data_IF_669032784772
#
_entry.id   IF_669032784772
#
_cell.length_a   1.000
_cell.length_b   1.000
_cell.length_c   1.000
_cell.angle_alpha   90.00
_cell.angle_beta   90.00
_cell.angle_gamma   90.00
#
_symmetry.space_group_name_H-M   'P 1'
#
loop_
_entity.id
_entity.type
_entity.pdbx_description
1 polymer ?
#
# COMPACT_ATOMS: atom_id res chain seq x y z
N UNK A 1 30.55 -35.73 18.99
CA UNK A 1 29.07 -35.64 18.89
C UNK A 1 28.94 -34.27 18.09
N UNK A 2 28.06 -34.77 16.58
CA UNK A 2 27.45 -34.13 15.54
C UNK A 2 25.87 -33.77 16.15
N UNK A 3 25.52 -32.94 16.93
CA UNK A 3 24.13 -32.45 16.69
C UNK A 3 23.65 -31.08 15.57
N UNK A 4 23.24 -32.02 14.39
CA UNK A 4 22.72 -30.46 13.53
C UNK A 4 21.31 -30.57 14.26
N UNK A 5 21.14 -29.32 13.94
CA UNK A 5 19.30 -28.95 13.88
C UNK A 5 19.15 -28.41 12.84
N UNK A 6 18.60 -28.54 11.59
CA UNK A 6 18.10 -28.26 10.79
C UNK A 6 16.34 -27.59 11.49
N UNK A 7 16.30 -26.51 11.90
CA UNK A 7 14.59 -25.82 12.17
C UNK A 7 14.84 -24.99 10.93
N UNK A 8 13.72 -25.60 9.87
CA UNK A 8 13.38 -25.17 9.01
C UNK A 8 12.40 -24.00 9.24
N UNK A 9 12.86 -22.60 8.92
CA UNK A 9 12.12 -21.75 8.98
C UNK A 9 11.36 -21.46 7.47
N UNK A 10 10.62 -22.12 6.47
CA UNK A 10 9.91 -21.87 5.59
C UNK A 10 9.13 -20.53 5.72
N UNK A 11 9.29 -19.55 5.68
CA UNK A 11 8.38 -18.68 5.63
C UNK A 11 8.27 -18.91 4.17
N UNK A 12 7.34 -19.81 3.60
CA UNK A 12 6.37 -19.17 2.31
C UNK A 12 5.91 -18.25 2.20
N UNK A 13 6.90 -16.70 1.57
CA UNK A 13 6.11 -15.81 1.10
C UNK A 13 4.78 -15.83 0.21
N UNK A 14 3.90 -16.43 0.32
CA UNK A 14 2.52 -16.24 -0.10
C UNK A 14 2.90 -14.76 -0.97
N UNK A 15 2.24 -14.68 -2.58
CA UNK A 15 2.64 -13.30 -3.40
C UNK A 15 1.40 -13.03 -2.95
N UNK A 16 1.65 -11.87 -1.85
CA UNK A 16 0.50 -11.05 -1.06
C UNK A 16 0.22 -10.53 -2.76
N UNK A 17 -1.00 -10.63 -3.46
CA UNK A 17 -1.54 -9.86 -4.37
C UNK A 17 -1.35 -8.20 -4.17
N UNK A 18 -0.42 -7.70 -4.09
CA UNK A 18 -0.12 -6.48 -3.57
C UNK A 18 -1.02 -5.45 -4.41
N UNK A 19 -2.25 -4.95 -4.42
CA UNK A 19 -3.31 -4.06 -5.16
C UNK A 19 -2.45 -2.68 -4.63
N UNK A 20 -2.16 -2.35 -6.02
CA UNK A 20 -1.67 -0.95 -6.03
C UNK A 20 -2.56 0.46 -5.83
N UNK A 21 -2.78 0.97 -4.37
CA UNK A 21 -3.48 1.64 -3.79
C UNK A 21 -2.67 3.14 -3.79
N UNK A 22 -3.64 3.87 -4.63
CA UNK A 22 -3.34 4.97 -5.22
C UNK A 22 -3.85 5.97 -3.84
N UNK A 23 -3.50 7.24 -3.69
CA UNK A 23 -3.52 8.30 -2.78
C UNK A 23 -3.93 9.69 -3.54
N UNK A 24 -4.85 10.46 -3.32
CA UNK A 24 -4.42 11.89 -3.55
C UNK A 24 -4.37 13.18 -2.54
N UNK A 25 -3.14 13.90 -2.93
CA UNK A 25 -3.00 14.75 -2.13
C UNK A 25 -4.31 15.83 -1.96
N UNK A 26 -4.99 15.95 -1.11
CA UNK A 26 -6.09 16.99 -0.60
C UNK A 26 -5.80 18.31 -0.89
N UNK A 27 -4.22 19.47 -1.28
CA UNK A 27 -4.39 20.65 -1.62
C UNK A 27 -3.79 20.35 -2.94
N UNK A 28 -3.04 19.73 -3.55
CA UNK A 28 -2.03 19.65 -4.93
C UNK A 28 -3.02 18.79 -6.25
N UNK A 29 -4.14 17.83 -5.59
CA UNK A 29 -4.41 16.64 -6.44
C UNK A 29 -3.38 15.73 -6.44
N UNK A 30 -2.24 16.02 -6.49
CA UNK A 30 -1.13 14.73 -6.90
C UNK A 30 -1.68 13.10 -6.82
N UNK A 31 -1.92 12.55 -7.63
CA UNK A 31 -1.66 10.98 -7.12
C UNK A 31 -0.26 10.35 -6.74
N UNK A 32 -0.06 9.83 -5.86
CA UNK A 32 1.08 8.88 -5.65
C UNK A 32 0.60 8.06 -4.59
N UNK A 33 1.43 6.83 -5.12
CA UNK A 33 1.03 5.20 -4.51
C UNK A 33 1.79 4.88 -2.98
N UNK A 34 1.55 4.35 -2.35
CA UNK A 34 1.70 3.57 -1.16
C UNK A 34 3.19 2.97 -0.96
N UNK A 35 3.79 2.82 -2.37
CA UNK A 35 5.34 2.41 -2.40
C UNK A 35 6.15 3.41 -2.61
N UNK A 36 5.96 4.93 -2.77
CA UNK A 36 6.18 6.19 -3.24
C UNK A 36 6.89 6.42 -1.73
N UNK A 37 5.21 6.30 -0.92
CA UNK A 37 5.05 7.11 1.38
C UNK A 37 5.65 6.63 1.75
N UNK A 38 6.33 5.42 1.16
CA UNK A 38 6.86 4.36 1.92
C UNK A 38 8.32 4.43 2.09
N UNK A 39 8.99 5.11 0.86
CA UNK A 39 9.96 5.35 0.69
C UNK A 39 10.51 6.11 1.75
N UNK A 40 9.38 7.28 1.77
CA UNK A 40 9.72 8.65 2.37
C UNK A 40 10.07 8.28 4.15
N UNK A 41 10.55 8.97 5.08
CA UNK A 41 10.79 8.72 6.51
C UNK A 41 9.35 9.43 6.82
N UNK A 42 9.15 10.19 6.23
CA UNK A 42 7.44 10.69 6.67
C UNK A 42 6.56 11.16 5.68
N UNK A 43 4.95 10.40 5.78
CA UNK A 43 4.01 10.87 5.28
C UNK A 43 3.71 11.79 4.18
N UNK A 44 4.57 12.45 3.62
CA UNK A 44 3.92 14.12 3.01
C UNK A 44 4.37 13.78 1.42
N UNK A 45 3.14 15.06 0.88
CA UNK A 45 2.71 15.34 -0.32
C UNK A 45 4.45 15.95 -0.75
N UNK A 46 4.99 16.24 -2.43
CA UNK A 46 5.67 17.19 -2.70
C UNK A 46 5.59 18.77 -2.17
N UNK A 47 4.21 18.92 -1.99
CA UNK A 47 3.83 20.26 -1.77
C UNK A 47 3.89 19.95 -0.34
N UNK A 48 4.24 19.73 0.56
CA UNK A 48 4.45 19.71 2.46
C UNK A 48 3.53 19.15 2.74
N UNK A 49 2.02 18.83 2.01
CA UNK A 49 0.62 18.71 3.00
C UNK A 49 0.71 17.09 2.92
N UNK A 50 0.09 16.77 4.56
CA UNK A 50 0.28 15.66 5.16
C UNK A 50 -1.06 14.58 5.07
N UNK A 51 -1.98 15.27 4.20
CA UNK A 51 -3.73 14.66 4.02
C UNK A 51 -3.54 13.93 2.71
N UNK A 52 -4.18 12.63 2.63
CA UNK A 52 -4.31 12.42 1.65
C UNK A 52 -5.51 11.46 1.80
N UNK A 53 -6.37 11.40 0.36
CA UNK A 53 -7.59 10.84 0.32
C UNK A 53 -7.57 9.50 -0.87
N UNK A 54 -7.57 8.51 -0.29
CA UNK A 54 -7.57 6.95 -0.99
C UNK A 54 -8.77 7.02 -1.95
N UNK A 55 -8.03 6.94 -3.43
CA UNK A 55 -9.12 7.21 -4.92
C UNK A 55 -9.21 5.87 -4.57
N UNK A 56 -10.79 6.42 -5.39
CA UNK A 56 -11.97 4.57 -5.19
C UNK A 56 -11.00 3.47 -6.52
N UNK A 57 -11.13 2.63 -6.21
CA UNK A 57 -10.32 1.19 -7.50
C UNK A 57 -11.50 1.75 -7.86
N UNK A 58 -10.73 0.95 -9.73
CA UNK A 58 -12.10 0.69 -10.33
C UNK A 58 -13.28 0.19 -10.55
N UNK A 59 -13.46 -1.01 -9.52
CA UNK A 59 -14.16 -1.99 -9.43
C UNK A 59 -15.03 -1.60 -9.17
N UNK A 60 -16.04 -1.39 -10.33
CA UNK A 60 -17.70 -1.44 -10.09
C UNK A 60 -18.92 -1.86 -8.90
N UNK A 61 -19.09 -0.68 -8.48
CA UNK A 61 -20.18 -1.62 -7.16
C UNK A 61 -21.55 -1.21 -7.42
N UNK A 62 -22.68 -2.62 -8.14
CA UNK A 62 -23.84 -2.38 -7.89
C UNK A 62 -24.48 -1.88 -6.96
N UNK A 63 -25.49 -0.25 -7.06
CA UNK A 63 -26.22 0.14 -5.62
C UNK A 63 -27.41 -0.06 -6.69
N UNK A 64 -28.65 -0.75 -5.56
CA UNK A 64 -29.88 -1.06 -6.08
C UNK A 64 -30.77 0.57 -5.83
N UNK A 65 -31.43 1.21 -6.85
CA UNK A 65 -31.83 2.38 -6.51
C UNK A 65 -33.09 2.01 -5.65
N UNK A 66 -33.55 3.33 -5.02
CA UNK A 66 -35.09 3.01 -3.62
C UNK A 66 -36.22 2.25 -4.61
#
# INVERSE_FOLDING_TARGET
>A
MSEETPDVSMEESAPTEQFEVIYSCLRCGTTVSNTELTRLPEIKCICGFRVFNKVRPPVVKSVNAV
#
